data_IF_045748028503
#
_entry.id   IF_045748028503
#
_cell.length_a   1.000
_cell.length_b   1.000
_cell.length_c   1.000
_cell.angle_alpha   90.00
_cell.angle_beta   90.00
_cell.angle_gamma   90.00
#
_symmetry.space_group_name_H-M   'P 1'
#
loop_
_entity.id
_entity.type
_entity.pdbx_description
1 polymer ?
#
# COMPACT_ATOMS: atom_id res chain seq x y z
N UNK A 1 -13.20 5.21 -17.47
CA UNK A 1 -13.70 3.96 -16.90
C UNK A 1 -13.91 4.46 -15.50
N UNK A 2 -14.71 4.36 -14.44
CA UNK A 2 -15.39 4.97 -13.58
C UNK A 2 -14.27 4.25 -12.50
N UNK A 3 -13.82 5.21 -11.77
CA UNK A 3 -12.87 4.65 -11.19
C UNK A 3 -13.04 3.01 -9.73
N UNK A 4 -14.37 3.23 -9.50
CA UNK A 4 -15.34 2.02 -8.64
C UNK A 4 -14.90 0.56 -9.22
N UNK A 5 -15.38 0.93 -10.72
CA UNK A 5 -15.40 -0.45 -11.75
C UNK A 5 -13.78 -0.73 -12.24
N UNK A 6 -12.70 0.27 -12.41
CA UNK A 6 -11.69 0.00 -12.41
C UNK A 6 -10.86 -0.70 -11.13
N UNK A 7 -10.92 -0.47 -9.88
CA UNK A 7 -10.67 -1.18 -9.20
C UNK A 7 -11.61 -2.47 -8.74
N UNK A 8 -12.70 -2.64 -9.03
CA UNK A 8 -13.60 -3.95 -8.72
C UNK A 8 -12.67 -4.65 -9.77
N UNK A 9 -12.33 -4.41 -11.30
CA UNK A 9 -12.08 -5.12 -11.97
C UNK A 9 -10.67 -5.67 -11.83
N UNK A 10 -9.93 -4.46 -11.46
CA UNK A 10 -7.96 -5.24 -10.66
C UNK A 10 -8.59 -6.17 -9.85
N UNK A 11 -9.56 -6.24 -9.07
CA UNK A 11 -9.69 -7.05 -7.51
C UNK A 11 -9.65 -8.35 -7.86
N UNK A 12 -10.82 -8.76 -9.03
CA UNK A 12 -11.39 -9.91 -9.68
C UNK A 12 -9.98 -10.19 -10.46
N UNK A 13 -9.41 -9.54 -10.97
CA UNK A 13 -8.33 -10.21 -11.56
C UNK A 13 -7.28 -10.89 -10.83
N UNK A 14 -6.71 -9.92 -9.64
CA UNK A 14 -5.83 -10.33 -8.56
C UNK A 14 -6.09 -11.27 -7.89
N UNK A 15 -7.80 -11.90 -7.50
CA UNK A 15 -7.83 -13.00 -7.05
C UNK A 15 -7.76 -14.20 -8.08
N UNK A 16 -8.64 -13.89 -9.23
CA UNK A 16 -8.07 -14.81 -10.31
C UNK A 16 -6.72 -15.47 -10.10
N UNK A 17 -5.85 -14.61 -10.07
CA UNK A 17 -4.53 -15.02 -10.35
C UNK A 17 -3.74 -15.76 -8.98
N UNK A 18 -4.64 -15.46 -7.49
CA UNK A 18 -3.84 -16.43 -6.86
C UNK A 18 -3.40 -15.52 -5.66
N UNK A 19 -3.42 -14.54 -5.65
CA UNK A 19 -2.79 -13.16 -4.81
C UNK A 19 -3.14 -13.59 -3.50
N UNK A 20 -2.07 -13.48 -2.62
CA UNK A 20 -2.64 -13.98 -1.24
C UNK A 20 -3.65 -13.47 -0.39
N UNK A 21 -4.82 -13.87 0.55
CA UNK A 21 -6.06 -12.87 0.90
C UNK A 21 -5.25 -11.45 1.56
N UNK A 22 -4.06 -11.62 2.36
CA UNK A 22 -3.83 -10.46 2.79
C UNK A 22 -3.05 -9.46 1.59
N UNK A 23 -3.20 -9.62 0.91
CA UNK A 23 -2.36 -8.66 -0.62
C UNK A 23 -3.66 -8.08 -0.68
N UNK A 24 -4.57 -9.15 -0.92
CA UNK A 24 -5.75 -8.45 -1.39
C UNK A 24 -6.65 -7.62 -0.93
N UNK A 25 -7.05 -7.84 0.34
CA UNK A 25 -7.42 -7.36 1.49
C UNK A 25 -6.47 -5.60 1.82
N UNK A 26 -5.75 -5.99 1.67
CA UNK A 26 -4.68 -4.60 1.85
C UNK A 26 -4.99 -3.90 0.48
N UNK A 27 -5.04 -4.32 -0.57
CA UNK A 27 -5.51 -3.62 -1.66
C UNK A 27 -6.96 -2.94 -1.97
N UNK A 28 -7.86 -3.83 -1.04
CA UNK A 28 -9.28 -2.95 -1.15
C UNK A 28 -9.30 -2.34 -0.12
N UNK A 29 -8.38 -2.34 0.63
CA UNK A 29 -8.48 -1.03 2.07
C UNK A 29 -8.09 0.33 1.60
N UNK A 30 -6.62 0.08 0.95
CA UNK A 30 -6.32 0.84 0.32
C UNK A 30 -7.29 1.99 -1.26
N UNK A 31 -7.40 0.83 -1.76
CA UNK A 31 -8.69 1.64 -3.02
C UNK A 31 -9.62 1.44 -2.80
N UNK A 32 -10.60 1.66 -1.81
CA UNK A 32 -11.49 2.02 -0.89
C UNK A 32 -11.30 3.10 -0.35
N UNK A 33 -10.06 3.34 0.29
CA UNK A 33 -9.74 4.96 0.84
C UNK A 33 -9.20 5.89 -0.16
N UNK A 34 -8.41 5.41 -1.02
CA UNK A 34 -8.55 6.12 -3.00
C UNK A 34 -9.50 6.73 -3.43
N UNK A 35 -10.46 5.69 -3.44
CA UNK A 35 -11.70 6.26 -4.07
C UNK A 35 -12.55 6.95 -3.16
N UNK A 36 -12.63 7.19 -2.04
CA UNK A 36 -13.21 7.98 -1.36
C UNK A 36 -12.99 9.42 -1.24
N UNK A 37 -11.27 9.62 -1.48
CA UNK A 37 -10.84 10.40 -1.25
C UNK A 37 -10.91 11.23 -3.12
N UNK A 38 -11.12 10.15 -4.00
CA UNK A 38 -11.34 10.76 -5.00
C UNK A 38 -12.82 11.66 -5.34
N UNK A 39 -13.45 10.94 -4.88
CA UNK A 39 -14.94 11.15 -5.17
C UNK A 39 -15.38 12.78 -3.98
N UNK A 40 -14.37 12.81 -2.78
CA UNK A 40 -14.65 14.14 -1.96
C UNK A 40 -14.26 15.20 -3.03
N UNK A 41 -13.04 14.93 -4.18
CA UNK A 41 -12.89 15.99 -4.37
C UNK A 41 -13.28 16.12 -5.85
N UNK A 42 -14.59 15.28 -6.09
CA UNK A 42 -15.41 14.87 -7.65
C UNK A 42 -14.53 14.60 -8.55
N UNK A 43 -13.50 13.83 -8.39
CA UNK A 43 -12.73 12.70 -9.38
C UNK A 43 -13.58 11.43 -9.09
N UNK A 44 -14.41 11.29 -10.61
CA UNK A 44 -14.93 10.02 -10.58
C UNK A 44 -14.28 8.89 -12.00
N UNK A 45 -13.59 9.19 -12.96
CA UNK A 45 -12.88 8.90 -13.88
C UNK A 45 -11.47 8.32 -13.92
N UNK A 46 -10.99 7.07 -14.22
CA UNK A 46 -9.64 6.85 -13.91
C UNK A 46 -8.92 8.00 -15.00
N UNK A 47 -9.79 8.50 -15.91
CA UNK A 47 -8.71 9.68 -17.09
C UNK A 47 -8.70 10.81 -15.93
N UNK A 48 -9.51 11.28 -15.14
CA UNK A 48 -9.12 12.47 -14.26
C UNK A 48 -8.28 11.95 -13.36
N UNK A 49 -7.91 11.25 -13.11
CA UNK A 49 -6.49 11.32 -12.30
C UNK A 49 -5.20 11.21 -12.90
N UNK A 50 -4.75 12.74 -12.71
CA UNK A 50 -3.42 12.99 -12.78
C UNK A 50 -2.16 12.96 -11.76
N UNK A 51 -1.14 12.73 -12.37
CA UNK A 51 -0.25 12.64 -11.36
C UNK A 51 -0.48 13.89 -9.54
N UNK A 52 -0.73 14.82 -10.06
CA UNK A 52 -0.91 16.00 -8.91
C UNK A 52 -2.02 15.52 -8.15
N UNK A 53 -3.11 14.48 -8.69
CA UNK A 53 -4.31 14.18 -7.55
C UNK A 53 -3.52 12.93 -6.79
N UNK A 54 -2.44 12.17 -7.17
CA UNK A 54 -2.20 11.30 -6.32
C UNK A 54 -0.95 11.57 -5.66
N UNK A 55 -0.16 12.82 -5.59
CA UNK A 55 0.91 13.48 -5.03
C UNK A 55 -0.51 14.07 -3.89
N UNK A 56 -1.34 14.63 -4.20
CA UNK A 56 -2.46 15.13 -3.47
C UNK A 56 -2.99 14.53 -2.31
N UNK A 57 -3.15 13.11 -3.06
CA UNK A 57 -3.96 12.28 -1.72
C UNK A 57 -3.01 11.49 -1.25
N UNK A 58 -1.44 11.27 -1.47
CA UNK A 58 -0.38 11.33 -0.74
C UNK A 58 -0.27 12.11 0.35
N UNK A 59 0.00 13.38 -0.13
CA UNK A 59 -0.21 14.44 1.37
C UNK A 59 -1.22 14.58 2.05
N UNK A 60 -2.39 14.12 1.99
CA UNK A 60 -3.81 14.08 2.19
C UNK A 60 -3.28 12.56 3.32
N UNK A 61 -2.67 11.85 3.11
CA UNK A 61 -2.50 10.82 4.03
C UNK A 61 -1.05 11.10 4.88
N UNK A 62 -0.43 11.60 4.48
CA UNK A 62 0.74 12.41 5.09
C UNK A 62 0.04 13.21 6.51
N UNK A 63 -0.29 13.84 6.28
CA UNK A 63 -1.03 15.27 7.11
C UNK A 63 -2.33 14.75 7.70
N UNK A 64 -2.97 14.33 7.63
CA UNK A 64 -4.30 14.50 7.96
C UNK A 64 -4.65 12.80 8.31
N UNK A 65 -3.95 11.92 8.37
CA UNK A 65 -3.20 10.21 8.41
C UNK A 65 -2.12 9.95 9.49
N UNK A 66 -1.57 10.87 9.61
CA UNK A 66 -0.06 10.48 9.88
C UNK A 66 1.12 9.55 9.51
N UNK A 67 0.86 9.38 8.22
CA UNK A 67 1.24 7.99 7.63
C UNK A 67 2.74 8.14 7.44
N UNK A 68 3.81 7.38 7.78
CA UNK A 68 4.85 7.30 7.68
C UNK A 68 5.04 7.42 6.02
N UNK A 69 6.76 7.44 5.58
CA UNK A 69 7.59 7.73 4.41
C UNK A 69 6.83 6.23 3.92
N UNK A 70 7.28 4.94 4.62
CA UNK A 70 7.18 3.73 4.30
C UNK A 70 5.60 3.47 4.15
N UNK A 71 4.73 4.01 4.75
CA UNK A 71 3.14 3.84 4.48
C UNK A 71 2.90 4.26 2.98
N UNK A 72 3.48 5.49 2.98
CA UNK A 72 3.10 6.34 1.68
C UNK A 72 3.80 5.82 0.78
N UNK A 73 4.61 5.07 0.55
CA UNK A 73 4.99 4.14 -0.59
C UNK A 73 4.74 2.87 -0.58
N UNK A 74 4.29 2.51 0.18
CA UNK A 74 3.72 0.86 0.15
C UNK A 74 2.18 1.56 -0.41
N UNK A 75 1.54 2.83 -0.16
CA UNK A 75 0.29 3.15 -1.30
C UNK A 75 0.46 3.37 -2.55
N UNK A 76 1.59 3.86 -2.67
CA UNK A 76 2.56 4.30 -3.90
C UNK A 76 2.87 2.84 -5.07
N UNK A 77 2.84 2.23 -4.34
CA UNK A 77 3.18 0.83 -5.01
C UNK A 77 1.77 0.48 -5.40
N UNK A 78 1.15 0.72 -4.57
CA UNK A 78 -0.46 -0.32 -5.01
C UNK A 78 -0.84 0.56 -6.10
N UNK A 79 -1.11 1.74 -5.85
CA UNK A 79 -1.54 2.42 -7.02
C UNK A 79 -0.48 2.62 -8.03
N UNK A 80 0.30 2.33 -8.32
CA UNK A 80 1.08 2.04 -9.55
C UNK A 80 1.45 0.68 -9.93
N UNK A 81 0.62 -0.38 -9.67
CA UNK A 81 -0.11 -1.75 -9.71
C UNK A 81 -1.50 -1.57 -10.28
N UNK A 82 -2.10 -0.41 -9.89
CA UNK A 82 -3.60 -0.84 -10.24
C UNK A 82 -3.18 0.35 -11.41
N UNK A 83 -2.80 1.17 -11.83
CA UNK A 83 -2.69 1.90 -13.04
C UNK A 83 -1.56 1.33 -14.30
N UNK A 84 -0.75 0.63 -13.74
CA UNK A 84 -0.25 -0.26 -14.33
C UNK A 84 -1.31 -1.48 -15.26
N UNK A 85 -1.66 -1.86 -14.57
CA UNK A 85 -2.89 -2.98 -14.88
C UNK A 85 -4.18 -2.28 -16.15
N UNK A 86 -4.26 -1.17 -16.22
CA UNK A 86 -5.26 -0.25 -16.67
C UNK A 86 -4.69 -0.12 -17.89
N UNK A 87 -3.31 0.40 -18.06
CA UNK A 87 -2.58 0.44 -18.78
C UNK A 87 -2.45 -0.70 -19.65
N UNK A 88 -2.33 -1.88 -19.07
CA UNK A 88 -1.58 -2.89 -19.76
C UNK A 88 -3.09 -4.24 -20.60
N UNK A 89 -4.45 -3.60 -19.93
CA UNK A 89 -5.92 -3.71 -20.35
C UNK A 89 -6.18 -2.68 -21.58
N UNK A 90 -5.48 -1.88 -21.50
CA UNK A 90 -5.71 -0.65 -22.84
C UNK A 90 -6.67 0.34 -22.10
N UNK A 91 -7.35 0.42 -21.07
CA UNK A 91 -8.13 1.16 -20.71
C UNK A 91 -7.93 2.51 -20.22
N UNK A 92 -6.16 2.96 -20.08
CA UNK A 92 -5.71 4.19 -20.10
C UNK A 92 -4.15 3.68 -21.11
N UNK A 93 -3.95 4.86 -21.88
CA UNK A 93 -3.39 4.97 -22.56
C UNK A 93 -1.94 5.11 -21.78
N UNK A 94 -0.51 4.75 -22.42
CA UNK A 94 0.74 4.70 -21.63
C UNK A 94 1.06 6.43 -21.20
N UNK A 95 0.46 7.55 -22.15
CA UNK A 95 1.10 8.44 -22.02
C UNK A 95 0.41 9.28 -20.94
N UNK A 96 -1.10 8.55 -20.34
CA UNK A 96 -2.36 8.68 -19.74
C UNK A 96 -2.01 8.42 -17.88
N UNK A 97 -0.93 7.30 -18.01
CA UNK A 97 -0.46 6.68 -16.79
C UNK A 97 0.03 7.76 -15.98
N UNK A 98 -0.85 8.31 -14.58
CA UNK A 98 -0.18 9.04 -14.09
C UNK A 98 0.93 8.43 -12.73
N UNK A 99 1.19 7.39 -13.02
CA UNK A 99 2.04 6.75 -11.94
C UNK A 99 3.79 6.44 -12.51
N UNK A 100 3.76 6.33 -13.63
CA UNK A 100 5.27 5.77 -14.46
C UNK A 100 6.25 7.26 -14.03
N UNK A 101 6.15 8.55 -14.17
CA UNK A 101 6.92 9.34 -13.43
C UNK A 101 7.36 9.56 -12.29
N UNK A 102 6.56 8.73 -11.27
CA UNK A 102 6.57 8.79 -9.70
C UNK A 102 7.59 8.37 -9.05
N UNK A 103 8.45 9.09 -8.22
CA UNK A 103 9.34 8.78 -7.43
C UNK A 103 8.65 9.08 -6.08
N UNK A 104 9.50 7.61 -5.37
CA UNK A 104 9.28 7.42 -3.57
C UNK A 104 9.81 8.48 -2.59
N UNK A 105 9.21 8.60 -2.04
CA UNK A 105 9.01 9.19 -0.62
C UNK A 105 10.65 8.85 -0.37
N UNK A 106 11.34 9.88 0.49
CA UNK A 106 12.53 9.12 0.94
C UNK A 106 12.13 8.81 2.11
N UNK A 107 12.57 7.64 2.92
CA UNK A 107 12.12 7.05 4.15
C UNK A 107 13.59 6.59 4.53
N UNK A 108 13.66 7.34 5.60
CA UNK A 108 14.64 6.82 6.30
C UNK A 108 14.82 5.30 7.65
N UNK A 109 15.91 4.96 7.16
CA UNK A 109 15.91 3.68 7.56
C UNK A 109 16.22 3.32 9.00
N UNK A 110 15.19 3.47 9.97
CA UNK A 110 15.98 3.15 11.41
C UNK A 110 15.69 1.58 11.75
N UNK A 111 16.97 1.26 11.08
CA UNK A 111 16.69 -0.58 11.27
C UNK A 111 17.53 -0.44 12.85
N UNK A 112 16.48 -0.43 13.96
CA UNK A 112 17.34 -0.49 15.25
C UNK A 112 17.71 -2.24 15.41
N UNK A 113 19.37 -2.67 15.02
CA UNK A 113 19.84 -4.14 15.07
C UNK A 113 19.86 -4.31 16.58
N UNK A 114 19.29 -5.65 16.91
CA UNK A 114 19.31 -6.23 18.41
C UNK A 114 20.83 -6.61 18.52
N UNK A 115 21.95 -6.03 19.72
CA UNK A 115 22.92 -6.12 20.08
C UNK A 115 22.67 -7.83 20.53
N UNK A 116 24.14 -8.20 20.96
CA UNK A 116 24.59 -9.51 21.43
C UNK A 116 23.82 -9.97 23.32
N UNK A 117 23.84 -8.72 24.12
CA UNK A 117 23.70 -8.55 24.96
C UNK A 117 21.62 -7.85 25.32
N UNK A 118 21.21 -7.76 24.51
CA UNK A 118 19.52 -8.01 24.54
C UNK A 118 19.23 -9.54 23.69
N UNK A 119 20.12 -10.05 22.73
CA UNK A 119 19.58 -11.28 22.11
C UNK A 119 19.96 -12.09 23.42
N UNK A 120 21.01 -11.99 24.22
CA UNK A 120 21.09 -13.40 25.19
C UNK A 120 20.17 -12.92 25.93
N UNK A 121 19.63 -11.96 26.71
CA UNK A 121 18.64 -11.43 27.83
C UNK A 121 16.99 -11.82 27.19
N UNK A 122 16.60 -12.01 25.38
CA UNK A 122 15.86 -12.46 24.89
C UNK A 122 15.50 -13.93 25.42
N UNK A 123 17.22 -14.67 24.89
CA UNK A 123 17.32 -16.36 24.94
C UNK A 123 16.88 -16.67 26.93
N UNK A 124 17.42 -15.76 27.74
CA UNK A 124 17.39 -15.81 28.93
C UNK A 124 15.75 -16.36 29.13
N UNK A 125 15.12 -14.97 28.54
CA UNK A 125 13.92 -15.05 28.77
C UNK A 125 12.96 -16.54 28.69
N UNK A 126 13.27 -16.83 27.20
CA UNK A 126 12.50 -18.15 26.58
C UNK A 126 12.66 -19.39 27.44
N UNK A 127 14.37 -19.75 27.38
CA UNK A 127 14.44 -21.05 28.37
C UNK A 127 13.57 -20.50 30.11
N UNK A 128 13.33 -19.64 30.07
CA UNK A 128 12.63 -19.40 32.02
C UNK A 128 11.20 -19.94 31.36
N UNK A 129 10.45 -19.63 29.88
CA UNK A 129 9.43 -19.67 29.90
C UNK A 129 9.27 -21.01 30.01
N UNK A 130 9.97 -21.79 29.35
CA UNK A 130 9.82 -23.16 28.67
C UNK A 130 10.36 -24.39 29.64
N UNK A 131 11.13 -23.80 30.61
CA UNK A 131 11.32 -24.63 32.04
C UNK A 131 9.96 -24.39 32.91
N UNK A 132 9.27 -23.01 32.78
CA UNK A 132 7.83 -23.10 33.71
C UNK A 132 7.01 -23.64 33.29
N UNK A 133 7.12 -24.11 32.11
CA UNK A 133 5.54 -24.48 31.23
C UNK A 133 5.58 -26.23 31.25
N UNK A 134 7.26 -26.52 31.63
CA UNK A 134 7.67 -28.18 31.54
C UNK A 134 7.50 -28.26 33.41
N UNK A 135 7.25 -27.43 33.95
CA UNK A 135 7.31 -27.63 35.60
C UNK A 135 5.10 -27.67 36.20
N UNK A 136 4.41 -27.07 34.92
CA UNK A 136 3.12 -26.98 35.41
C UNK A 136 2.41 -28.14 34.62
#
# INVERSE_FOLDING_TARGET
MMIKWAIKDFLDEREYRQVSKNTLANYQTLFKDFHTYCLEHEIIETSEVTQAVIKSYLLYCQRERHNSPTSLNTKLTALKTLFNYLEETGEISSKNNPTKKMKYVKAELNLTTFNDAQIKEMLKYCKRLITECLLS
#
